data_IF_475483609953
#
_entry.id   IF_475483609953
#
_cell.length_a   1.000
_cell.length_b   1.000
_cell.length_c   1.000
_cell.angle_alpha   90.00
_cell.angle_beta   90.00
_cell.angle_gamma   90.00
#
_symmetry.space_group_name_H-M   'P 1'
#
loop_
_entity.id
_entity.type
_entity.pdbx_description
1 polymer ?
#
# COMPACT_ATOMS: atom_id res chain seq x y z
N UNK A 1 -13.76 22.52 13.60
CA UNK A 1 -12.84 20.85 13.02
C UNK A 1 -13.83 20.32 13.66
N UNK A 2 -14.15 19.36 12.71
CA UNK A 2 -15.37 18.71 12.95
C UNK A 2 -14.78 17.41 14.00
N UNK A 3 -15.00 16.83 15.01
CA UNK A 3 -14.34 15.64 15.47
C UNK A 3 -14.86 14.30 15.23
N UNK A 4 -15.42 14.43 13.56
CA UNK A 4 -15.66 13.43 13.33
C UNK A 4 -14.52 13.08 11.92
N UNK A 5 -14.30 14.10 12.00
CA UNK A 5 -13.32 14.34 10.26
C UNK A 5 -12.11 13.24 10.33
N UNK A 6 -11.97 11.81 9.63
CA UNK A 6 -10.80 11.15 9.80
C UNK A 6 -9.90 12.29 9.15
N UNK A 7 -8.67 12.01 10.04
CA UNK A 7 -7.34 12.59 9.10
C UNK A 7 -6.92 11.97 8.07
N UNK A 8 -6.42 13.44 7.40
CA UNK A 8 -5.46 13.13 6.27
C UNK A 8 -4.75 12.11 6.06
N UNK A 9 -5.19 11.18 4.81
CA UNK A 9 -4.12 10.32 4.78
C UNK A 9 -2.57 11.02 4.57
N UNK A 10 -1.36 10.65 4.93
CA UNK A 10 -0.08 10.99 4.90
C UNK A 10 0.81 10.41 3.97
N UNK A 11 1.87 10.82 3.48
CA UNK A 11 1.89 9.62 2.52
C UNK A 11 3.49 9.28 3.20
N UNK A 12 4.29 8.26 2.52
CA UNK A 12 5.30 8.06 2.93
C UNK A 12 6.59 8.82 2.51
N UNK A 13 7.57 9.00 3.31
CA UNK A 13 8.69 10.13 2.89
C UNK A 13 9.14 9.86 1.77
N UNK A 14 9.42 10.60 1.46
CA UNK A 14 10.34 10.72 -0.11
C UNK A 14 11.56 10.19 -0.22
N UNK A 15 11.98 9.56 -1.36
CA UNK A 15 12.87 8.46 -1.04
C UNK A 15 13.41 7.36 -0.28
N UNK A 16 12.14 6.88 0.35
CA UNK A 16 12.16 5.45 1.11
C UNK A 16 11.59 4.77 0.21
N UNK A 17 12.26 3.63 0.03
CA UNK A 17 11.80 2.29 -0.44
C UNK A 17 10.48 2.01 -0.16
N UNK A 18 9.23 1.82 -0.67
CA UNK A 18 7.82 1.67 -0.43
C UNK A 18 7.10 0.80 -1.06
N UNK A 19 7.05 -0.85 -0.25
CA UNK A 19 6.38 -1.91 -1.07
C UNK A 19 4.93 -1.49 -0.53
N UNK A 20 4.00 -0.91 -1.45
CA UNK A 20 2.19 -0.82 -1.15
C UNK A 20 1.56 -1.89 -1.62
N UNK A 21 0.65 -2.33 -0.66
CA UNK A 21 -0.04 -3.91 -1.16
C UNK A 21 -1.27 -3.74 -1.44
N UNK A 22 -2.38 -2.65 -2.07
CA UNK A 22 -3.68 -2.60 -1.69
C UNK A 22 -4.25 -4.44 -2.05
N UNK A 23 -5.53 -4.32 -1.11
CA UNK A 23 -6.41 -5.32 -1.06
C UNK A 23 -7.43 -4.87 -2.82
N UNK A 24 -7.44 -5.92 -2.71
CA UNK A 24 -8.69 -5.62 -4.09
C UNK A 24 -10.25 -5.76 -3.77
N UNK A 25 -10.11 -6.65 -2.84
CA UNK A 25 -11.36 -6.95 -2.37
C UNK A 25 -11.85 -6.27 -1.15
N UNK A 26 -11.51 -4.92 -0.65
CA UNK A 26 -11.63 -3.87 0.22
C UNK A 26 -11.20 -2.87 0.38
N UNK A 27 -12.48 -1.33 0.41
CA UNK A 27 -11.90 -0.46 0.03
C UNK A 27 -11.39 0.69 1.09
N UNK A 28 -9.99 0.24 1.75
CA UNK A 28 -9.44 1.12 2.46
C UNK A 28 -8.41 1.69 1.80
N UNK A 29 -8.33 1.36 0.68
CA UNK A 29 -7.04 2.12 0.33
C UNK A 29 -7.47 2.93 -1.27
N UNK A 30 -7.69 4.60 -1.16
CA UNK A 30 -8.48 4.96 -1.88
C UNK A 30 -7.61 4.83 -3.37
N UNK A 31 -8.01 5.16 -4.31
CA UNK A 31 -7.34 4.85 -6.04
C UNK A 31 -6.42 6.45 -6.01
N UNK A 32 -7.24 6.85 -5.66
CA UNK A 32 -6.72 8.78 -5.49
C UNK A 32 -5.58 8.50 -4.59
N UNK A 33 -5.62 8.01 -3.40
CA UNK A 33 -4.44 8.23 -2.36
C UNK A 33 -2.87 7.34 -3.34
N UNK A 34 -3.25 6.10 -3.67
CA UNK A 34 -2.19 5.29 -4.51
C UNK A 34 -1.91 6.58 -5.63
N UNK A 35 -2.33 6.74 -6.39
CA UNK A 35 -2.06 7.57 -7.75
C UNK A 35 -1.37 8.79 -6.70
N UNK A 36 -1.45 9.60 -5.88
CA UNK A 36 -0.59 10.81 -5.17
C UNK A 36 0.95 10.04 -4.49
N UNK A 37 0.64 8.79 -4.21
CA UNK A 37 1.58 8.17 -3.88
C UNK A 37 2.78 7.96 -4.91
N UNK A 38 2.49 7.01 -6.02
CA UNK A 38 2.72 7.17 -7.33
C UNK A 38 3.24 8.20 -8.45
N UNK A 39 2.71 9.40 -7.96
CA UNK A 39 3.76 11.03 -8.24
C UNK A 39 4.52 11.67 -7.08
N UNK A 40 4.31 11.16 -6.09
CA UNK A 40 5.27 11.58 -5.07
C UNK A 40 6.94 11.29 -4.63
N UNK A 41 6.40 9.55 -5.28
CA UNK A 41 7.45 8.62 -4.47
C UNK A 41 8.18 8.05 -5.69
N UNK A 42 7.49 8.20 -7.03
CA UNK A 42 8.05 7.96 -8.29
C UNK A 42 8.65 6.15 -8.21
N UNK A 43 10.06 6.11 -8.66
CA UNK A 43 11.01 4.78 -8.60
C UNK A 43 10.98 4.60 -7.23
N UNK A 44 10.70 4.87 -6.02
CA UNK A 44 11.10 4.62 -4.31
C UNK A 44 9.34 3.71 -4.41
N UNK A 45 8.91 3.48 -5.46
CA UNK A 45 7.06 3.29 -4.97
C UNK A 45 7.44 1.66 -5.49
N UNK A 46 6.98 0.57 -5.44
CA UNK A 46 6.80 -0.59 -5.73
C UNK A 46 4.84 -0.61 -5.06
N UNK A 47 4.19 -0.90 -6.24
CA UNK A 47 3.11 -1.11 -6.33
C UNK A 47 2.65 -3.21 -6.12
N UNK A 48 1.91 -3.66 -5.54
CA UNK A 48 1.74 -4.77 -5.84
C UNK A 48 0.41 -5.53 -5.29
N UNK A 49 -0.74 -5.23 -6.26
CA UNK A 49 -2.19 -6.05 -6.08
C UNK A 49 -2.51 -6.86 -5.50
N UNK A 50 -2.96 -6.99 -4.79
CA UNK A 50 -3.58 -8.95 -4.24
C UNK A 50 -4.93 -8.82 -4.04
N UNK A 51 -5.04 -9.90 -4.88
CA UNK A 51 -6.56 -10.33 -4.76
C UNK A 51 -6.98 -11.11 -3.38
N UNK A 52 -7.42 -9.88 -2.86
CA UNK A 52 -7.87 -10.51 -1.26
C UNK A 52 -8.57 -9.83 0.17
N UNK A 53 -9.32 -10.00 1.04
CA UNK A 53 -10.25 -9.22 1.38
C UNK A 53 -9.00 -7.71 2.59
N UNK A 54 -9.20 -6.97 3.17
CA UNK A 54 -8.26 -5.98 4.09
C UNK A 54 -6.72 -7.06 4.84
N UNK A 55 -7.21 -8.23 5.34
CA UNK A 55 -6.23 -9.03 6.12
C UNK A 55 -5.40 -10.08 5.06
N UNK A 56 -4.97 -9.44 3.97
CA UNK A 56 -4.39 -9.93 3.03
C UNK A 56 -3.10 -10.89 3.66
N UNK A 57 -2.46 -10.49 4.17
CA UNK A 57 -1.16 -11.65 5.06
C UNK A 57 -1.88 -12.95 5.65
N UNK A 58 -3.11 -12.91 6.19
CA UNK A 58 -3.55 -14.06 6.64
C UNK A 58 -4.34 -14.60 5.47
N UNK A 59 -4.59 -14.50 4.46
CA UNK A 59 -5.47 -14.74 3.37
C UNK A 59 -4.87 -15.30 2.28
N UNK A 60 -3.70 -14.57 1.89
CA UNK A 60 -2.71 -15.09 0.90
C UNK A 60 -1.28 -14.76 1.12
N UNK A 61 -0.92 -15.72 2.52
CA UNK A 61 0.14 -15.70 3.27
C UNK A 61 1.10 -16.15 2.27
N UNK A 62 1.52 -16.77 1.69
CA UNK A 62 2.66 -16.97 0.71
C UNK A 62 2.82 -15.93 -0.49
N UNK A 63 2.02 -15.37 -0.70
CA UNK A 63 2.46 -14.62 -2.18
C UNK A 63 2.29 -13.28 -1.06
N UNK A 64 2.10 -12.45 0.04
CA UNK A 64 2.72 -11.29 0.53
C UNK A 64 3.92 -11.77 1.02
N UNK A 65 4.09 -12.77 1.54
CA UNK A 65 5.70 -13.46 2.22
C UNK A 65 6.51 -13.29 0.99
N UNK A 66 5.95 -13.85 -0.41
CA UNK A 66 7.23 -13.49 -1.30
C UNK A 66 7.15 -12.02 -1.83
N UNK A 67 6.28 -11.15 -2.13
CA UNK A 67 6.36 -9.83 -2.41
C UNK A 67 7.49 -8.88 -1.39
N UNK A 68 7.08 -9.22 -0.04
CA UNK A 68 7.96 -8.75 1.07
C UNK A 68 9.54 -9.14 0.83
N UNK A 69 9.44 -10.66 0.52
CA UNK A 69 11.39 -11.11 0.40
C UNK A 69 11.82 -10.66 -0.87
N UNK A 70 10.96 -10.24 -2.43
CA UNK A 70 11.77 -9.79 -2.95
C UNK A 70 11.74 -7.74 -3.12
N UNK A 71 10.98 -7.65 -2.09
CA UNK A 71 11.04 -6.32 -1.86
C UNK A 71 12.63 -6.05 -1.03
N UNK A 72 12.86 -6.81 -0.02
CA UNK A 72 13.58 -6.24 0.85
C UNK A 72 15.08 -7.18 0.73
N UNK A 73 15.12 -8.11 -0.40
CA UNK A 73 16.33 -9.19 -0.67
C UNK A 73 16.84 -8.66 -1.95
N UNK A 74 16.21 -8.46 -2.64
CA UNK A 74 16.35 -8.37 -4.35
C UNK A 74 15.91 -9.82 -4.49
#
# INVERSE_FOLDING_TARGET
MDPNAAPTSVLPPAGTPTLLMPALQADFVEQAWVDRCRAELGDALTVAEVDAGHMLFLERTAEVAKHVREFVVG
#
